data_IF_207074403116
#
_entry.id   IF_207074403116
#
_cell.length_a   1.000
_cell.length_b   1.000
_cell.length_c   1.000
_cell.angle_alpha   90.00
_cell.angle_beta   90.00
_cell.angle_gamma   90.00
#
_symmetry.space_group_name_H-M   'P 1'
#
loop_
_entity.id
_entity.type
_entity.pdbx_description
1 polymer ?
#
# COMPACT_ATOMS: atom_id res chain seq x y z
N UNK A 1 23.31 2.60 -16.97
CA UNK A 1 21.84 2.82 -16.58
C UNK A 1 22.14 1.69 -15.92
N UNK A 2 21.60 1.69 -14.48
CA UNK A 2 20.74 -0.20 -14.02
C UNK A 2 19.61 -1.18 -14.85
N UNK A 3 20.44 -2.01 -15.08
CA UNK A 3 19.68 -2.85 -16.02
C UNK A 3 17.85 -3.16 -15.06
N UNK A 4 17.95 -2.87 -13.99
CA UNK A 4 16.71 -3.31 -13.38
C UNK A 4 16.00 -1.89 -13.45
N UNK A 5 16.34 -0.54 -14.02
CA UNK A 5 15.53 0.61 -13.94
C UNK A 5 15.16 0.73 -15.56
N UNK A 6 15.39 0.05 -16.51
CA UNK A 6 14.61 -0.67 -17.18
C UNK A 6 13.85 -1.39 -17.49
N UNK A 7 13.82 -2.33 -16.41
CA UNK A 7 12.36 -3.36 -16.36
C UNK A 7 11.31 -2.90 -15.42
N UNK A 8 11.32 -1.75 -15.18
CA UNK A 8 10.26 -0.86 -14.13
C UNK A 8 9.23 -0.88 -15.32
N UNK A 9 7.98 -0.91 -15.12
CA UNK A 9 6.86 -0.15 -15.36
C UNK A 9 6.70 0.95 -15.49
N UNK A 10 5.97 2.20 -16.12
CA UNK A 10 5.78 3.74 -15.73
C UNK A 10 5.21 3.91 -14.15
N UNK A 11 4.16 3.19 -13.85
CA UNK A 11 3.81 2.84 -12.83
C UNK A 11 4.51 2.60 -11.34
N UNK A 12 5.80 1.98 -11.70
CA UNK A 12 6.69 1.28 -10.55
C UNK A 12 7.36 2.42 -10.51
N UNK A 13 7.64 3.03 -11.25
CA UNK A 13 8.70 4.27 -11.56
C UNK A 13 8.21 5.68 -10.75
N UNK A 14 6.86 5.37 -10.90
CA UNK A 14 6.34 7.22 -10.54
C UNK A 14 5.99 6.43 -8.79
N UNK A 15 5.58 5.11 -8.39
CA UNK A 15 5.56 4.87 -6.93
C UNK A 15 6.91 4.73 -6.20
N UNK A 16 7.89 4.48 -6.73
CA UNK A 16 9.36 4.34 -6.42
C UNK A 16 9.64 5.61 -6.19
N UNK A 17 9.64 6.92 -6.73
CA UNK A 17 9.75 8.22 -6.73
C UNK A 17 8.75 8.38 -5.25
N UNK A 18 7.52 8.14 -5.25
CA UNK A 18 6.78 8.62 -4.42
C UNK A 18 6.90 8.23 -3.24
N UNK A 19 7.49 7.37 -2.55
CA UNK A 19 7.98 6.42 -1.94
C UNK A 19 9.08 6.72 -1.16
N UNK A 20 10.20 7.69 -2.21
CA UNK A 20 11.20 7.94 -1.73
C UNK A 20 11.22 9.70 -1.24
N UNK A 21 10.22 9.89 -1.86
CA UNK A 21 10.31 11.15 -1.54
C UNK A 21 9.13 11.53 -0.46
N UNK A 22 8.27 10.60 0.00
CA UNK A 22 7.43 10.32 1.56
C UNK A 22 8.18 10.33 2.44
N UNK A 23 8.21 10.60 3.27
CA UNK A 23 8.76 10.57 4.81
C UNK A 23 8.54 9.57 5.02
N UNK A 24 6.67 8.85 5.59
CA UNK A 24 6.16 8.32 6.18
C UNK A 24 5.01 7.90 4.55
N UNK A 25 5.22 6.94 3.69
CA UNK A 25 4.32 6.47 2.86
C UNK A 25 3.14 5.24 3.28
N UNK A 26 1.94 6.09 3.33
CA UNK A 26 1.03 4.79 4.11
C UNK A 26 0.41 3.81 3.28
N UNK A 27 0.35 2.39 3.33
CA UNK A 27 -0.21 1.38 3.20
C UNK A 27 -1.10 0.87 3.81
N UNK A 28 -2.41 -0.01 3.58
CA UNK A 28 -3.27 -0.56 3.80
C UNK A 28 -3.63 -1.83 3.51
N UNK A 29 -4.08 -2.74 4.38
CA UNK A 29 -4.77 -3.62 4.66
C UNK A 29 -6.50 -3.92 5.11
N UNK A 30 -7.02 -4.37 4.10
CA UNK A 30 -8.28 -4.89 4.27
C UNK A 30 -7.98 -5.99 4.87
N UNK A 31 -8.39 -6.39 6.00
CA UNK A 31 -8.46 -7.74 6.93
C UNK A 31 -9.82 -8.09 7.40
N UNK A 32 -10.25 -9.27 7.44
CA UNK A 32 -11.27 -9.54 8.40
C UNK A 32 -10.27 -10.46 9.63
N UNK A 33 -11.12 -9.97 10.59
CA UNK A 33 -10.62 -10.52 11.94
C UNK A 33 -11.95 -11.58 12.73
N UNK A 34 -11.91 -12.24 13.32
CA UNK A 34 -12.60 -13.43 14.21
C UNK A 34 -12.55 -12.58 15.79
N UNK A 35 -13.39 -12.33 16.26
CA UNK A 35 -13.89 -12.20 18.00
C UNK A 35 -13.50 -13.31 18.80
N UNK A 36 -14.11 -14.53 17.96
CA UNK A 36 -13.63 -15.64 18.40
C UNK A 36 -12.50 -16.26 18.21
N UNK A 37 -11.97 -16.34 17.27
CA UNK A 37 -10.50 -16.61 17.28
C UNK A 37 -9.67 -16.06 16.91
N UNK A 38 -8.52 -15.21 17.72
CA UNK A 38 -7.75 -14.11 17.47
C UNK A 38 -6.64 -14.16 16.10
N UNK A 39 -6.42 -15.78 16.09
CA UNK A 39 -5.40 -16.14 15.20
C UNK A 39 -5.85 -16.06 13.20
N UNK A 40 -7.49 -16.18 13.82
CA UNK A 40 -8.09 -16.08 12.28
C UNK A 40 -8.43 -14.12 11.64
N UNK A 41 -6.82 -14.51 10.91
CA UNK A 41 -6.92 -13.20 9.82
C UNK A 41 -7.18 -13.77 8.54
N UNK A 42 -7.89 -12.74 7.64
CA UNK A 42 -8.35 -13.53 6.11
C UNK A 42 -7.92 -12.06 5.69
N UNK A 43 -6.81 -11.34 4.42
CA UNK A 43 -6.63 -9.83 3.58
C UNK A 43 -7.39 -10.38 2.95
N UNK A 44 -8.11 -9.34 2.38
CA UNK A 44 -9.54 -9.37 1.54
C UNK A 44 -8.63 -8.41 0.09
N UNK A 45 -8.03 -7.40 1.06
CA UNK A 45 -7.13 -5.98 0.05
C UNK A 45 -5.86 -6.32 0.21
N UNK A 46 -4.84 -6.65 -0.11
CA UNK A 46 -3.16 -5.94 0.65
C UNK A 46 -2.71 -4.72 -0.78
N UNK A 47 -2.13 -4.58 0.18
CA UNK A 47 -1.20 -2.65 -0.24
C UNK A 47 -2.14 -1.80 -0.86
N UNK A 48 -3.07 -2.04 -0.01
CA UNK A 48 -3.73 -0.40 -0.47
C UNK A 48 -3.57 0.85 -0.50
N UNK A 49 -3.43 1.82 -1.50
CA UNK A 49 -3.22 3.17 -1.27
C UNK A 49 -4.73 3.89 -2.00
N UNK A 50 -4.55 4.77 -1.25
CA UNK A 50 -6.03 5.73 -2.21
C UNK A 50 -5.37 6.79 -1.52
N UNK A 51 -5.44 7.78 -3.47
CA UNK A 51 -5.16 8.96 -3.61
C UNK A 51 -6.67 9.96 -3.21
N UNK A 52 -8.10 9.29 -3.74
CA UNK A 52 -8.91 9.83 -3.51
C UNK A 52 -10.24 9.33 -2.68
N UNK A 53 -11.01 9.71 -2.35
CA UNK A 53 -12.15 9.00 -1.82
C UNK A 53 -12.80 7.93 -2.65
N UNK A 54 -12.96 8.36 -4.09
CA UNK A 54 -13.79 7.78 -5.20
C UNK A 54 -12.64 6.73 -5.64
N UNK A 55 -11.82 6.55 -5.25
CA UNK A 55 -10.58 5.51 -6.56
C UNK A 55 -11.51 4.12 -6.11
N UNK A 56 -11.43 3.82 -7.53
CA UNK A 56 -11.95 1.81 -7.78
C UNK A 56 -10.88 1.03 -6.98
N UNK A 57 -11.88 -0.11 -7.16
CA UNK A 57 -11.04 -1.29 -6.36
C UNK A 57 -9.78 -1.59 -7.56
N UNK A 58 -10.21 -1.94 -9.10
CA UNK A 58 -9.07 -2.44 -9.66
C UNK A 58 -8.28 -0.95 -10.19
N UNK A 59 -8.42 0.38 -9.75
CA UNK A 59 -7.52 1.14 -9.64
C UNK A 59 -6.09 0.89 -8.29
N UNK A 60 -6.62 0.32 -7.35
CA UNK A 60 -6.49 0.14 -6.24
C UNK A 60 -5.50 -0.99 -5.85
N UNK A 61 -6.05 -2.17 -7.00
CA UNK A 61 -5.17 -3.47 -7.10
C UNK A 61 -4.19 -2.90 -8.18
N UNK A 62 -4.38 -2.24 -8.69
CA UNK A 62 -3.27 -2.06 -10.02
C UNK A 62 -2.07 -1.28 -9.16
N UNK A 63 -2.04 -0.45 -8.26
CA UNK A 63 -1.23 0.44 -7.27
C UNK A 63 -0.34 -0.72 -6.43
N UNK A 64 -1.42 -1.43 -5.59
CA UNK A 64 -1.22 -3.12 -4.88
C UNK A 64 -0.40 -3.82 -5.35
N UNK A 65 -0.37 -4.04 -6.51
CA UNK A 65 0.51 -4.54 -7.17
C UNK A 65 1.90 -4.62 -7.77
N UNK A 66 1.42 -3.11 -8.54
CA UNK A 66 3.02 -2.66 -8.66
C UNK A 66 3.85 -2.36 -7.13
N UNK A 67 3.21 -1.97 -6.10
CA UNK A 67 3.74 -1.88 -4.93
C UNK A 67 4.89 -3.24 -4.43
N UNK A 68 3.77 -4.37 -4.62
CA UNK A 68 4.15 -6.02 -4.42
C UNK A 68 5.23 -6.39 -5.22
N UNK A 69 5.42 -6.08 -6.23
CA UNK A 69 6.21 -6.32 -7.58
C UNK A 69 7.94 -5.48 -7.24
N UNK A 70 7.45 -3.81 -6.70
CA UNK A 70 8.85 -3.20 -6.22
C UNK A 70 9.44 -3.97 -4.91
N UNK A 71 8.81 -4.67 -3.84
CA UNK A 71 8.99 -5.42 -2.72
C UNK A 71 9.85 -6.57 -3.56
N UNK A 72 9.25 -7.19 -4.22
CA UNK A 72 9.75 -8.82 -4.73
C UNK A 72 11.36 -7.98 -5.48
N UNK A 73 11.10 -6.87 -6.32
CA UNK A 73 12.58 -6.90 -7.05
C UNK A 73 13.44 -5.79 -5.70
N UNK A 74 13.15 -6.17 -4.65
CA UNK A 74 14.11 -5.46 -2.97
C UNK A 74 14.03 -3.97 -3.43
N UNK A 75 13.70 -3.23 -3.94
CA UNK A 75 13.38 -2.14 -4.24
C UNK A 75 12.53 -0.70 -3.35
N UNK A 76 11.72 -1.58 -2.25
CA UNK A 76 10.66 -1.27 -1.33
C UNK A 76 10.83 -2.17 -0.33
N UNK A 77 10.40 -1.90 0.76
CA UNK A 77 10.19 -2.82 1.93
C UNK A 77 8.35 -2.42 2.85
N UNK A 78 7.96 -3.41 2.28
CA UNK A 78 6.38 -2.96 2.90
C UNK A 78 6.32 -3.56 4.66
N UNK A 79 5.76 -2.48 5.19
CA UNK A 79 6.02 -3.23 6.79
C UNK A 79 4.61 -3.07 7.45
N UNK A 80 4.34 -3.80 7.62
CA UNK A 80 3.06 -3.57 8.68
C UNK A 80 2.93 -3.92 10.26
N UNK A 81 4.75 -4.45 10.76
CA UNK A 81 4.32 -5.07 11.55
C UNK A 81 4.99 -3.31 12.88
N UNK A 82 4.01 -2.79 12.62
CA UNK A 82 4.71 -1.01 13.38
C UNK A 82 3.84 -1.00 13.94
N UNK A 83 4.05 -0.16 15.16
CA UNK A 83 3.57 0.50 16.08
C UNK A 83 2.73 1.78 16.09
N UNK A 84 2.56 2.19 14.57
CA UNK A 84 2.15 3.06 13.93
C UNK A 84 1.17 3.81 14.97
N UNK A 85 1.82 5.42 15.29
CA UNK A 85 0.93 5.85 16.31
C UNK A 85 -0.16 7.50 15.70
N UNK A 86 0.25 7.71 14.36
CA UNK A 86 -0.30 8.84 13.67
C UNK A 86 -1.36 8.39 13.00
N UNK A 87 -2.71 8.57 12.97
CA UNK A 87 -4.05 7.94 12.64
C UNK A 87 -4.25 8.67 11.51
N UNK A 88 -3.78 10.15 11.28
CA UNK A 88 -3.93 10.88 10.06
C UNK A 88 -3.76 10.61 8.89
N UNK A 89 -2.73 9.51 8.80
CA UNK A 89 -1.79 9.49 7.38
C UNK A 89 -2.91 8.37 6.91
N UNK A 90 -3.29 7.51 7.02
CA UNK A 90 -4.62 6.56 7.16
C UNK A 90 -6.31 7.15 6.66
N UNK A 91 -6.40 8.45 7.07
CA UNK A 91 -7.51 9.27 6.75
C UNK A 91 -8.13 8.88 5.43
N UNK A 92 -7.14 8.76 4.43
CA UNK A 92 -7.67 8.90 2.99
C UNK A 92 -8.25 7.49 2.89
N UNK A 93 -7.85 6.49 3.26
CA UNK A 93 -8.35 5.06 3.66
C UNK A 93 -9.25 4.73 3.85
N UNK A 94 -9.35 5.22 5.32
CA UNK A 94 -10.28 5.13 6.49
C UNK A 94 -11.64 5.36 6.13
N UNK A 95 -11.61 6.95 5.22
CA UNK A 95 -12.46 7.45 4.51
C UNK A 95 -13.03 7.53 3.59
N UNK A 96 -12.63 6.29 2.46
CA UNK A 96 -12.25 5.69 1.22
C UNK A 96 -13.95 5.35 1.06
N UNK A 97 -14.49 5.52 0.15
CA UNK A 97 -15.84 4.86 -0.43
C UNK A 97 -15.45 2.98 -0.58
N UNK A 98 -14.23 2.64 -0.71
CA UNK A 98 -14.06 1.20 -0.95
C UNK A 98 -14.41 0.72 0.43
N UNK A 99 -13.29 1.07 1.53
CA UNK A 99 -13.26 0.86 2.88
C UNK A 99 -14.75 0.76 3.68
N UNK A 100 -15.59 1.90 3.22
CA UNK A 100 -16.98 1.62 3.98
C UNK A 100 -17.65 0.27 3.22
N UNK A 101 -17.31 0.34 2.01
CA UNK A 101 -17.99 -1.00 1.32
C UNK A 101 -17.94 -2.53 1.64
N UNK A 102 -16.40 -2.64 1.88
CA UNK A 102 -15.71 -3.49 2.77
C UNK A 102 -15.81 -3.79 4.25
N UNK A 103 -16.29 -2.55 5.04
CA UNK A 103 -17.21 -2.37 5.77
C UNK A 103 -18.44 -3.55 6.16
N UNK A 104 -19.48 -2.86 5.14
CA UNK A 104 -20.57 -3.03 5.36
C UNK A 104 -21.04 -5.33 4.55
N UNK A 105 -19.71 -5.17 3.75
CA UNK A 105 -19.71 -6.46 3.47
C UNK A 105 -19.21 -7.49 4.66
N UNK A 106 -18.55 -7.18 5.46
CA UNK A 106 -18.42 -7.79 6.65
C UNK A 106 -19.50 -7.84 7.47
N UNK A 107 -20.36 -6.56 7.56
CA UNK A 107 -21.49 -7.05 8.69
C UNK A 107 -22.38 -7.64 8.16
N UNK A 108 -22.49 -7.27 7.04
CA UNK A 108 -23.60 -8.38 6.08
C UNK A 108 -23.71 -10.25 6.12
N UNK A 109 -22.22 -10.14 5.71
CA UNK A 109 -21.49 -11.85 6.42
C UNK A 109 -21.77 -11.87 7.23
N UNK A 110 -21.83 -11.32 8.16
CA UNK A 110 -22.19 -11.83 9.81
C UNK A 110 -23.09 -12.46 10.14
N UNK A 111 -24.38 -11.85 9.19
CA UNK A 111 -25.48 -12.44 9.42
C UNK A 111 -25.64 -14.06 9.12
N UNK A 112 -24.32 -14.79 8.52
CA UNK A 112 -24.30 -15.83 7.91
C UNK A 112 -23.89 -16.68 9.51
N UNK A 113 -24.60 -17.91 10.13
CA UNK A 113 -23.97 -18.96 11.00
C UNK A 113 -22.52 -19.37 10.68
N UNK A 114 -22.26 -19.42 9.29
CA UNK A 114 -21.15 -20.22 9.09
C UNK A 114 -20.20 -19.54 8.82
N UNK A 115 -20.07 -18.34 8.91
CA UNK A 115 -19.00 -17.66 8.40
C UNK A 115 -18.27 -17.16 10.05
N UNK A 116 -17.05 -17.18 9.83
CA UNK A 116 -16.27 -17.40 10.50
C UNK A 116 -15.77 -16.03 11.33
N UNK A 117 -15.62 -14.80 10.33
CA UNK A 117 -15.17 -13.35 10.57
C UNK A 117 -16.19 -12.41 10.97
N UNK A 118 -16.09 -11.30 12.24
CA UNK A 118 -17.01 -10.67 12.51
C UNK A 118 -16.61 -9.38 12.71
N UNK A 119 -15.16 -8.84 11.99
CA UNK A 119 -14.42 -7.24 11.87
C UNK A 119 -13.96 -7.43 11.34
N UNK A 120 -14.59 -6.14 10.30
CA UNK A 120 -13.48 -5.61 9.04
C UNK A 120 -12.67 -4.64 9.57
N UNK A 121 -11.61 -4.80 9.56
CA UNK A 121 -10.27 -3.59 10.10
C UNK A 121 -9.45 -3.03 9.10
N UNK A 122 -8.94 -2.21 9.21
CA UNK A 122 -7.89 -1.37 8.38
C UNK A 122 -6.25 -1.74 9.15
N UNK A 123 -5.56 -2.80 8.79
CA UNK A 123 -4.25 -3.08 9.30
C UNK A 123 -3.13 -2.19 8.59
N UNK A 124 -2.48 -1.33 8.99
CA UNK A 124 -1.40 0.08 8.68
C UNK A 124 -0.04 -0.64 8.73
N UNK A 125 0.18 -0.07 7.62
CA UNK A 125 0.88 -0.56 6.95
C UNK A 125 2.56 1.07 6.55
N UNK A 126 3.55 0.64 6.89
CA UNK A 126 4.09 1.89 5.46
C UNK A 126 5.11 0.75 4.44
N UNK A 127 5.19 1.79 3.62
CA UNK A 127 6.43 1.10 2.24
C UNK A 127 7.25 2.17 2.53
N UNK A 128 8.44 1.81 2.60
CA UNK A 128 9.68 2.01 2.86
C UNK A 128 10.79 1.94 1.12
N UNK A 129 11.38 3.11 0.93
CA UNK A 129 12.70 2.41 -0.09
C UNK A 129 13.63 1.71 0.62
N UNK A 130 14.52 1.46 0.33
CA UNK A 130 15.84 0.08 0.48
C UNK A 130 16.66 1.12 -0.18
N UNK A 131 17.79 0.93 0.05
CA UNK A 131 19.01 0.88 -0.25
C UNK A 131 19.21 0.92 -1.75
N UNK A 132 19.01 -0.25 -2.38
CA UNK A 132 18.59 -0.70 -3.44
C UNK A 132 17.77 0.22 -4.33
N UNK A 133 16.62 0.35 -3.65
CA UNK A 133 15.64 1.31 -4.14
C UNK A 133 16.04 2.74 -4.57
N UNK A 134 16.89 3.32 -3.51
CA UNK A 134 17.26 4.82 -3.65
C UNK A 134 18.50 4.82 -4.69
N UNK A 135 19.05 3.85 -5.41
CA UNK A 135 19.86 3.85 -5.91
C UNK A 135 19.68 4.43 -7.57
N UNK A 136 18.22 3.48 -8.01
CA UNK A 136 17.62 2.99 -8.89
C UNK A 136 16.64 4.33 -9.10
N UNK A 137 16.09 4.71 -8.07
CA UNK A 137 15.19 6.07 -8.13
C UNK A 137 16.15 7.44 -8.46
N UNK A 138 17.40 7.09 -7.99
CA UNK A 138 18.29 8.40 -8.40
C UNK A 138 18.63 8.21 -10.06
N UNK A 139 18.26 7.40 -10.51
CA UNK A 139 19.13 7.09 -11.87
C UNK A 139 17.74 7.31 -12.71
N UNK A 140 16.69 7.65 -12.41
CA UNK A 140 15.36 7.92 -12.84
C UNK A 140 15.22 9.13 -13.28
N UNK A 141 15.64 9.96 -12.38
CA UNK A 141 15.97 11.72 -12.47
C UNK A 141 18.14 11.91 -13.20
N UNK A 142 17.59 11.69 -14.55
CA UNK A 142 19.45 12.81 -14.85
C UNK A 142 19.29 13.88 -13.87
N UNK A 143 20.45 13.70 -13.70
CA UNK A 143 21.15 14.81 -13.16
C UNK A 143 20.76 16.29 -14.21
N UNK A 144 20.39 17.11 -13.88
CA UNK A 144 20.54 18.13 -14.56
C UNK A 144 21.91 19.02 -13.92
N UNK A 145 23.02 18.78 -14.36
CA UNK A 145 24.29 19.79 -14.19
C UNK A 145 24.13 21.00 -14.94
N UNK A 146 23.85 21.76 -13.83
CA UNK A 146 23.95 23.64 -14.07
C UNK A 146 25.28 23.70 -14.21
N UNK A 147 25.62 23.59 -15.77
CA UNK A 147 26.99 24.49 -15.79
C UNK A 147 26.89 25.88 -15.18
N UNK A 148 27.01 26.37 -14.05
CA UNK A 148 27.61 27.73 -13.82
C UNK A 148 28.50 28.11 -14.86
N UNK A 149 28.53 29.39 -15.45
CA UNK A 149 29.05 29.75 -15.86
C UNK A 149 29.83 30.84 -15.24
#
# INVERSE_FOLDING_TARGET
MSMIAEGLTHLEKELLLAVRDCNRFPIGRFELHSTKESSLVSTALDNVVIERSDDSMEQVKTIGSALASLEEKGLVFLDYDLKIRVVSDYDAIANSDLFAQFCQMAEDAQLHPEFLFDRAELCKGLAKITVKGERVAKSLHPRIKVKQR
#
